data_IF_982299784571
#
_entry.id   IF_982299784571
#
_cell.length_a   1.000
_cell.length_b   1.000
_cell.length_c   1.000
_cell.angle_alpha   90.00
_cell.angle_beta   90.00
_cell.angle_gamma   90.00
#
_symmetry.space_group_name_H-M   'P 1'
#
loop_
_entity.id
_entity.type
_entity.pdbx_description
1 polymer ?
#
# COMPACT_ATOMS: atom_id res chain seq x y z
N UNK A 1 15.88 -11.97 11.62
CA UNK A 1 14.77 -12.74 11.79
C UNK A 1 14.07 -11.38 11.06
N UNK A 2 13.41 -11.90 9.82
CA UNK A 2 12.42 -11.07 9.26
C UNK A 2 11.08 -11.37 9.47
N UNK A 3 10.29 -10.38 10.45
CA UNK A 3 8.91 -10.61 11.01
C UNK A 3 8.37 -10.67 9.89
N UNK A 4 7.27 -11.85 9.72
CA UNK A 4 6.17 -12.06 8.64
C UNK A 4 4.69 -11.00 8.96
N UNK A 5 4.88 -10.58 10.04
CA UNK A 5 3.87 -9.86 10.13
C UNK A 5 2.92 -8.95 9.65
N UNK A 6 2.28 -8.71 9.35
CA UNK A 6 0.98 -7.67 8.58
C UNK A 6 1.35 -6.27 9.39
N UNK A 7 1.68 -4.99 8.96
CA UNK A 7 1.19 -3.83 9.42
C UNK A 7 0.09 -3.57 9.75
N UNK A 8 -0.14 -3.70 10.46
CA UNK A 8 -1.83 -3.67 10.98
C UNK A 8 -1.94 -2.72 12.55
N UNK A 9 -3.53 -2.12 12.79
CA UNK A 9 -3.54 -1.70 13.90
C UNK A 9 -2.49 -0.52 14.54
N UNK A 10 -1.62 -0.21 13.96
CA UNK A 10 -0.96 1.62 14.07
C UNK A 10 -0.77 2.42 12.81
N UNK A 11 -0.42 3.85 12.95
CA UNK A 11 -0.32 4.42 12.04
C UNK A 11 1.08 4.41 11.65
N UNK A 12 1.18 4.25 10.17
CA UNK A 12 2.56 4.10 9.38
C UNK A 12 2.60 5.02 8.26
N UNK A 13 4.08 5.70 8.30
CA UNK A 13 4.28 6.35 7.55
C UNK A 13 4.26 6.03 6.47
N UNK A 14 3.55 7.60 5.41
CA UNK A 14 3.97 6.73 3.99
C UNK A 14 5.25 7.84 3.38
N UNK A 15 6.09 7.22 2.74
CA UNK A 15 7.45 7.57 2.12
C UNK A 15 6.66 8.18 0.39
N UNK A 16 5.83 7.40 -0.13
CA UNK A 16 5.62 8.29 -1.58
C UNK A 16 3.95 7.77 -1.81
N UNK A 17 3.28 8.65 -2.85
CA UNK A 17 1.93 7.90 -2.83
C UNK A 17 1.29 8.33 -4.24
N UNK A 18 0.76 8.14 -5.29
CA UNK A 18 0.72 8.69 -6.34
C UNK A 18 -0.60 8.71 -6.50
N UNK A 19 -1.56 10.24 -6.89
CA UNK A 19 -2.65 10.21 -6.62
C UNK A 19 -3.66 9.46 -8.04
N UNK A 20 -4.72 10.03 -7.71
CA UNK A 20 -5.80 10.49 -8.72
C UNK A 20 -7.01 10.60 -7.95
N UNK A 21 -7.75 11.97 -8.25
CA UNK A 21 -8.45 12.77 -7.91
C UNK A 21 -9.28 12.89 -6.31
N UNK A 22 -9.18 11.52 -5.54
CA UNK A 22 -10.40 11.71 -4.37
C UNK A 22 -9.18 10.73 -3.35
N UNK A 23 -8.66 9.13 -3.64
CA UNK A 23 -7.78 8.21 -2.99
C UNK A 23 -6.72 7.89 -3.34
N UNK A 24 -5.48 7.69 -2.73
CA UNK A 24 -4.62 7.49 -3.19
C UNK A 24 -4.60 6.08 -4.20
N UNK A 25 -4.05 6.07 -4.69
CA UNK A 25 -4.31 4.25 -5.66
C UNK A 25 -3.20 3.21 -5.52
N UNK A 26 -2.04 4.07 -5.23
CA UNK A 26 -0.42 3.55 -4.95
C UNK A 26 -0.11 4.39 -4.31
N UNK A 27 0.64 3.50 -2.73
CA UNK A 27 1.00 3.97 -1.45
C UNK A 27 2.09 3.42 -1.14
N UNK A 28 3.30 3.94 -0.78
CA UNK A 28 4.27 3.44 -0.48
C UNK A 28 4.58 4.24 1.41
N UNK A 29 4.61 3.18 2.02
CA UNK A 29 4.69 3.39 3.09
C UNK A 29 5.56 2.29 4.05
N UNK A 30 6.16 2.76 5.62
CA UNK A 30 7.24 2.06 5.82
C UNK A 30 6.92 1.79 7.48
N UNK A 31 7.18 0.96 7.85
CA UNK A 31 6.71 0.12 9.10
C UNK A 31 7.49 0.45 10.27
N UNK A 32 7.43 0.06 11.45
CA UNK A 32 8.71 0.10 12.65
C UNK A 32 9.20 -0.77 12.72
N UNK A 33 9.31 -1.62 12.11
CA UNK A 33 10.21 -2.63 11.90
C UNK A 33 11.43 -2.33 10.51
N UNK A 34 11.31 -0.90 9.97
CA UNK A 34 11.66 -0.51 9.20
C UNK A 34 11.68 -1.23 7.72
N UNK A 35 10.77 -1.59 7.70
CA UNK A 35 10.10 -2.78 6.21
C UNK A 35 9.49 -1.56 5.46
N UNK A 36 9.80 -1.82 4.07
CA UNK A 36 8.87 -0.89 3.06
C UNK A 36 7.99 -2.08 2.62
N UNK A 37 6.43 -1.14 2.51
CA UNK A 37 5.50 -1.89 1.79
C UNK A 37 4.58 -1.49 0.93
N UNK A 38 4.28 -1.78 0.21
CA UNK A 38 3.47 -0.99 -1.14
C UNK A 38 1.85 -1.06 -0.80
N UNK A 39 0.90 -0.62 -0.94
CA UNK A 39 -0.65 -1.00 -0.91
C UNK A 39 -0.94 -0.12 -2.65
N UNK A 40 -1.65 -1.00 -3.66
CA UNK A 40 -2.10 -0.43 -4.73
C UNK A 40 -3.19 -1.04 -4.97
N UNK A 41 -4.08 -0.40 -5.87
CA UNK A 41 -5.68 -0.72 -6.03
C UNK A 41 -5.25 -0.14 -7.53
N UNK A 42 -5.11 -0.76 -8.77
CA UNK A 42 -5.06 -0.56 -9.69
C UNK A 42 -6.09 -0.38 -10.56
N UNK A 43 -6.30 0.80 -11.25
CA UNK A 43 -7.64 0.51 -12.36
C UNK A 43 -7.72 -0.67 -12.75
N UNK A 44 -8.81 -0.93 -13.26
CA UNK A 44 -9.40 -2.19 -14.01
C UNK A 44 -9.85 -2.56 -15.02
N UNK A 45 -9.55 -2.04 -16.21
CA UNK A 45 -10.11 -2.21 -17.37
C UNK A 45 -11.11 -3.01 -17.66
N UNK A 46 -11.33 -4.11 -17.40
CA UNK A 46 -12.71 -5.14 -17.35
C UNK A 46 -13.67 -4.46 -16.52
N UNK A 47 -13.74 -3.92 -15.73
CA UNK A 47 -14.38 -3.34 -14.64
C UNK A 47 -15.19 -1.97 -15.47
N UNK A 48 -14.13 -1.54 -15.69
CA UNK A 48 -14.02 0.04 -16.05
C UNK A 48 -14.31 0.75 -14.71
N UNK A 49 -13.60 0.46 -13.61
CA UNK A 49 -13.64 1.08 -12.40
C UNK A 49 -12.16 0.48 -11.39
N UNK A 50 -11.97 0.95 -10.79
CA UNK A 50 -10.75 0.46 -9.49
C UNK A 50 -11.54 -0.49 -8.82
N UNK A 51 -10.67 -1.76 -8.35
CA UNK A 51 -11.03 -2.82 -7.31
C UNK A 51 -11.39 -2.62 -6.17
N UNK A 52 -12.57 -2.62 -5.31
CA UNK A 52 -13.00 -2.36 -4.52
C UNK A 52 -11.74 -2.88 -2.98
N UNK A 53 -10.91 -3.24 -3.33
CA UNK A 53 -9.86 -3.58 -2.63
C UNK A 53 -8.30 -3.22 -2.95
N UNK A 54 -7.81 -2.95 -2.04
CA UNK A 54 -5.78 -2.51 -1.85
C UNK A 54 -4.95 -3.95 -1.81
N UNK A 55 -4.59 -3.90 -2.51
CA UNK A 55 -3.12 -4.85 -2.63
C UNK A 55 -1.79 -4.66 -1.86
N UNK A 56 -1.69 -5.94 -0.93
CA UNK A 56 -0.57 -5.01 0.16
C UNK A 56 0.66 -6.22 -0.18
N UNK A 57 1.75 -5.43 -0.35
CA UNK A 57 3.29 -5.99 -1.27
C UNK A 57 4.66 -5.71 0.06
N UNK A 58 4.91 -6.66 0.28
CA UNK A 58 6.00 -6.48 1.11
C UNK A 58 7.49 -6.54 0.06
N UNK A 59 7.89 -4.96 0.50
CA UNK A 59 9.46 -4.65 -0.48
C UNK A 59 10.61 -4.82 0.43
N UNK A 60 10.34 -5.11 1.45
CA UNK A 60 12.03 -5.40 2.19
C UNK A 60 12.53 -4.50 2.71
N UNK A 61 13.67 -4.11 3.08
CA UNK A 61 14.22 -3.06 4.07
C UNK A 61 14.83 -1.95 3.06
N UNK A 62 15.34 -2.66 1.97
CA UNK A 62 16.08 -1.68 0.86
C UNK A 62 15.17 -0.44 0.37
N UNK A 63 15.12 0.91 0.79
CA UNK A 63 14.72 2.00 0.40
C UNK A 63 14.38 2.25 -0.63
N UNK A 64 16.40 2.26 -1.42
CA UNK A 64 16.18 2.64 -3.12
C UNK A 64 15.36 1.43 -4.30
N UNK A 65 15.36 0.73 -3.93
CA UNK A 65 14.66 -0.80 -4.39
C UNK A 65 13.01 -0.19 -4.48
N UNK A 66 12.82 -0.23 -2.82
CA UNK A 66 10.71 0.26 -2.97
C UNK A 66 10.94 1.28 -3.53
N UNK A 67 11.35 2.32 -3.45
CA UNK A 67 11.17 3.61 -4.33
C UNK A 67 11.20 3.44 -5.61
N UNK A 68 12.14 2.48 -6.31
CA UNK A 68 12.34 2.15 -7.68
C UNK A 68 10.97 1.24 -8.44
N UNK A 69 10.74 0.21 -7.61
CA UNK A 69 9.40 -0.17 -7.45
C UNK A 69 7.88 0.72 -7.37
N UNK A 70 8.03 1.47 -6.58
CA UNK A 70 7.07 2.39 -6.57
C UNK A 70 7.08 3.31 -7.66
N UNK A 71 8.22 3.61 -8.63
CA UNK A 71 8.29 4.69 -9.40
C UNK A 71 7.86 3.93 -11.03
N UNK A 72 8.13 2.84 -11.15
CA UNK A 72 7.95 1.89 -12.39
C UNK A 72 6.21 1.19 -12.39
N UNK A 73 5.92 1.52 -11.21
CA UNK A 73 4.13 0.85 -11.23
C UNK A 73 4.26 -0.29 -11.36
N UNK A 74 5.32 -1.08 -10.01
CA UNK A 74 5.05 -2.25 -9.71
C UNK A 74 4.31 -2.84 -8.81
N UNK A 75 3.67 -3.61 -8.76
CA UNK A 75 3.24 -5.04 -9.47
C UNK A 75 2.71 -5.45 -10.82
N UNK A 76 2.17 -4.11 -10.96
CA UNK A 76 1.20 -4.20 -12.62
C UNK A 76 1.81 -4.63 -13.93
N UNK A 77 3.43 -5.15 -13.96
CA UNK A 77 3.79 -5.91 -14.80
C UNK A 77 4.00 -7.37 -14.72
N UNK A 78 4.39 -8.20 -13.81
CA UNK A 78 4.96 -9.05 -13.02
C UNK A 78 4.12 -9.52 -11.95
N UNK A 79 2.80 -9.29 -11.89
CA UNK A 79 2.35 -9.76 -10.65
C UNK A 79 2.67 -10.44 -9.60
N UNK A 80 3.26 -11.07 -8.64
CA UNK A 80 3.22 -11.95 -7.77
C UNK A 80 2.00 -11.97 -6.97
N UNK A 81 1.71 -13.01 -5.96
CA UNK A 81 0.64 -12.98 -5.08
C UNK A 81 0.92 -12.02 -3.73
N UNK A 82 -0.70 -11.42 -3.67
CA UNK A 82 -0.30 -9.91 -2.27
C UNK A 82 0.17 -10.66 -1.11
N UNK A 83 0.79 -10.11 -0.33
CA UNK A 83 0.56 -10.61 0.67
C UNK A 83 -0.61 -10.61 1.69
N UNK A 84 -1.05 -9.30 1.31
CA UNK A 84 -2.39 -9.24 1.69
C UNK A 84 -3.49 -8.61 0.66
N UNK A 85 -4.58 -8.46 0.68
CA UNK A 85 -5.80 -7.53 0.52
C UNK A 85 -6.76 -6.87 1.68
N UNK A 86 -6.77 -5.51 1.63
CA UNK A 86 -7.77 -4.56 2.54
C UNK A 86 -9.20 -4.00 1.68
N UNK A 87 -10.25 -3.90 2.26
CA UNK A 87 -10.88 -3.57 1.34
C UNK A 87 -10.54 -1.82 1.62
N UNK A 88 -11.14 -1.28 0.90
CA UNK A 88 -10.93 0.51 0.66
C UNK A 88 -11.40 0.64 2.40
N UNK A 89 -12.44 0.38 2.80
CA UNK A 89 -13.28 0.24 3.99
C UNK A 89 -11.81 0.49 5.19
N UNK A 90 -11.24 -0.46 5.24
CA UNK A 90 -9.94 -0.63 6.20
C UNK A 90 -8.74 -0.41 5.90
N UNK A 91 -8.93 0.75 4.97
CA UNK A 91 -7.88 1.81 4.85
C UNK A 91 -7.66 3.06 5.02
N UNK A 92 -7.39 4.05 6.48
CA UNK A 92 -7.37 4.90 6.78
C UNK A 92 -6.20 5.61 6.33
N UNK A 93 -6.58 6.71 5.28
CA UNK A 93 -5.23 7.75 5.99
C UNK A 93 -5.58 8.95 6.53
N UNK A 94 -4.63 9.61 6.92
CA UNK A 94 -4.16 10.68 8.00
C UNK A 94 -5.07 12.40 7.24
N UNK A 95 -6.17 12.73 7.75
CA UNK A 95 -6.90 13.95 6.95
C UNK A 95 -5.58 14.84 6.52
N UNK A 96 -4.16 15.34 7.26
CA UNK A 96 -3.19 16.26 6.62
C UNK A 96 -1.93 15.61 5.60
N UNK A 97 -2.36 16.16 4.51
CA UNK A 97 -1.87 16.10 3.54
C UNK A 97 -1.12 13.92 2.66
N UNK A 98 -2.17 12.88 3.70
CA UNK A 98 -2.11 11.75 3.60
C UNK A 98 -0.33 11.52 3.74
N UNK A 99 0.03 11.94 5.17
CA UNK A 99 1.68 11.74 5.72
C UNK A 99 1.89 10.66 6.38
N UNK A 100 0.35 9.66 6.84
CA UNK A 100 0.53 8.36 7.31
C UNK A 100 -0.61 7.47 7.22
N UNK A 101 -0.76 6.36 6.86
CA UNK A 101 -1.98 5.37 6.61
C UNK A 101 -1.93 4.45 8.03
N UNK A 102 -3.15 3.98 7.93
CA UNK A 102 -3.77 3.40 9.33
C UNK A 102 -4.54 2.21 8.59
N UNK A 103 -3.72 0.71 8.77
CA UNK A 103 -4.61 -0.64 8.26
C UNK A 103 -4.65 -1.54 9.15
N UNK A 104 -6.65 -1.15 9.56
CA UNK A 104 -7.50 -2.39 10.05
C UNK A 104 -7.44 -3.74 10.00
N UNK A 105 -7.33 -4.36 11.28
CA UNK A 105 -7.10 -5.65 10.81
C UNK A 105 -8.43 -6.29 10.93
N UNK A 106 -9.52 -5.69 10.92
CA UNK A 106 -10.64 -6.16 11.28
C UNK A 106 -11.69 -5.21 10.82
N UNK A 107 -12.74 -5.13 10.41
CA UNK A 107 -13.75 -4.12 9.87
C UNK A 107 -14.05 -2.96 11.04
N UNK A 108 -13.72 -1.75 10.72
CA UNK A 108 -13.74 -1.06 12.27
C UNK A 108 -15.55 -0.90 12.62
#
# INVERSE_FOLDING_TARGET
MTSTALPTGHWLRIVAHADFHDIPRCVLFIDRDFVFWLLTCPFDPSLDDYAGAFSLFRLGHDGRIAGERFRTGWPQQEAPHPDATFPIARVEFDDTRRERVFLHSRSP
#
